data_IF_539721959919
#
_entry.id   IF_539721959919
#
_cell.length_a   1.000
_cell.length_b   1.000
_cell.length_c   1.000
_cell.angle_alpha   90.00
_cell.angle_beta   90.00
_cell.angle_gamma   90.00
#
_symmetry.space_group_name_H-M   'P 1'
#
loop_
_entity.id
_entity.type
_entity.pdbx_description
1 polymer ?
#
# COMPACT_ATOMS: atom_id res chain seq x y z
N UNK A 1 -34.29 35.49 -38.45
CA UNK A 1 -32.82 35.18 -38.80
C UNK A 1 -31.74 36.22 -39.08
N UNK A 2 -31.07 36.86 -38.45
CA UNK A 2 -29.79 36.86 -38.29
C UNK A 2 -28.14 35.77 -38.19
N UNK A 3 -27.68 36.11 -39.71
CA UNK A 3 -26.69 36.17 -40.19
C UNK A 3 -25.32 35.67 -39.52
N UNK A 4 -24.31 35.20 -39.90
CA UNK A 4 -22.86 34.55 -39.72
C UNK A 4 -22.33 35.55 -39.76
N UNK A 5 -20.98 36.10 -38.99
CA UNK A 5 -20.09 36.60 -39.36
C UNK A 5 -18.25 35.93 -38.33
N UNK A 6 -17.60 35.66 -39.01
CA UNK A 6 -16.20 34.63 -38.45
C UNK A 6 -15.36 34.86 -37.70
N UNK A 7 -14.76 33.57 -37.88
CA UNK A 7 -13.00 33.36 -37.25
C UNK A 7 -12.13 35.25 -37.17
N UNK A 8 -11.77 35.09 -36.25
CA UNK A 8 -10.65 36.10 -36.43
C UNK A 8 -9.32 35.14 -35.51
N UNK A 9 -8.56 34.54 -35.72
CA UNK A 9 -7.57 34.00 -35.25
C UNK A 9 -6.14 34.98 -34.84
N UNK A 10 -5.38 35.76 -34.19
CA UNK A 10 -4.60 36.43 -33.88
C UNK A 10 -3.81 35.64 -32.66
N UNK A 11 -2.74 35.41 -33.03
CA UNK A 11 -1.46 34.88 -31.89
C UNK A 11 -0.77 36.15 -31.65
N UNK A 12 0.03 36.11 -30.45
CA UNK A 12 1.03 36.45 -29.79
C UNK A 12 1.14 37.39 -28.62
N UNK A 13 1.14 37.07 -27.26
CA UNK A 13 2.36 37.63 -26.70
C UNK A 13 2.80 37.26 -25.43
N UNK A 14 3.99 36.47 -25.56
CA UNK A 14 4.82 36.03 -24.56
C UNK A 14 5.62 37.00 -23.54
N UNK A 15 4.17 37.03 -22.07
CA UNK A 15 5.49 37.75 -21.14
C UNK A 15 6.01 36.52 -20.19
N UNK A 16 7.24 36.29 -19.99
CA UNK A 16 8.29 35.65 -18.72
C UNK A 16 7.48 36.39 -17.64
N UNK A 17 7.40 35.36 -16.65
CA UNK A 17 7.28 36.37 -15.44
C UNK A 17 7.30 34.72 -14.20
N UNK A 18 8.87 34.78 -13.91
CA UNK A 18 9.31 34.73 -12.14
C UNK A 18 8.84 32.56 -12.29
N UNK A 19 9.74 31.89 -12.28
CA UNK A 19 10.27 30.87 -11.64
C UNK A 19 10.36 31.51 -10.00
N UNK A 20 9.22 31.00 -9.58
CA UNK A 20 9.55 30.82 -7.75
C UNK A 20 9.60 29.19 -8.03
N UNK A 21 11.43 29.29 -8.38
CA UNK A 21 12.19 28.19 -7.28
C UNK A 21 11.60 28.15 -5.83
N UNK A 22 10.48 27.57 -5.87
CA UNK A 22 10.14 26.62 -4.65
C UNK A 22 11.49 25.75 -4.25
N UNK A 23 11.97 26.14 -3.37
CA UNK A 23 13.41 25.07 -2.69
C UNK A 23 12.19 24.09 -2.00
N UNK A 24 11.91 23.29 -2.53
CA UNK A 24 11.69 21.91 -1.87
C UNK A 24 12.10 21.45 -0.58
N UNK A 25 11.79 22.28 0.58
CA UNK A 25 12.25 21.69 1.82
C UNK A 25 11.85 20.40 2.10
N UNK A 26 12.61 19.57 2.11
CA UNK A 26 12.71 18.29 2.66
C UNK A 26 12.22 18.33 3.63
N UNK A 27 11.08 18.08 4.04
CA UNK A 27 10.17 17.32 5.20
C UNK A 27 11.40 17.28 5.71
N UNK A 28 11.74 17.83 7.10
CA UNK A 28 12.37 17.15 8.17
C UNK A 28 12.17 15.57 8.34
N UNK A 29 13.43 14.56 8.00
CA UNK A 29 12.92 13.43 8.55
C UNK A 29 12.50 13.17 9.80
N UNK A 30 12.20 14.03 10.67
CA UNK A 30 11.65 13.82 11.79
C UNK A 30 10.07 13.81 11.60
N UNK A 31 9.46 15.10 10.31
CA UNK A 31 8.36 15.23 10.18
C UNK A 31 7.65 13.90 9.14
N UNK A 32 8.42 13.34 8.64
CA UNK A 32 8.56 12.03 8.21
C UNK A 32 8.17 10.36 8.69
N UNK A 33 8.88 10.91 9.69
CA UNK A 33 9.19 10.16 11.26
C UNK A 33 7.78 10.18 11.71
N UNK A 34 7.23 11.53 12.06
CA UNK A 34 5.62 11.88 12.78
C UNK A 34 4.16 11.21 12.16
N UNK A 35 4.53 11.00 10.61
CA UNK A 35 3.63 10.87 9.72
C UNK A 35 3.59 9.21 9.60
N UNK A 36 4.73 8.90 9.87
CA UNK A 36 4.86 7.25 10.05
C UNK A 36 4.02 6.86 11.09
N UNK A 37 4.31 7.64 12.35
CA UNK A 37 4.14 7.05 13.58
C UNK A 37 2.19 6.77 13.59
N UNK A 38 1.68 8.06 13.13
CA UNK A 38 0.49 8.64 12.64
C UNK A 38 -0.48 8.28 12.09
N UNK A 39 0.00 7.12 10.95
CA UNK A 39 -0.49 5.94 10.18
C UNK A 39 -0.26 5.05 10.86
N UNK A 40 0.59 4.57 11.40
CA UNK A 40 0.91 3.05 12.12
C UNK A 40 -0.37 3.22 13.56
N UNK A 41 -0.64 3.98 14.24
CA UNK A 41 -1.61 4.84 15.11
C UNK A 41 -2.72 4.60 14.73
N UNK A 42 -3.05 4.63 13.64
CA UNK A 42 -4.69 4.73 13.19
C UNK A 42 -4.74 3.15 12.59
N UNK A 43 -4.30 2.38 12.22
CA UNK A 43 -4.05 1.25 12.16
C UNK A 43 -4.33 0.48 13.57
N UNK A 44 -3.53 0.86 14.67
CA UNK A 44 -3.44 0.27 15.89
C UNK A 44 -4.79 0.37 16.83
N UNK A 45 -5.45 1.68 16.61
CA UNK A 45 -6.35 2.67 16.79
C UNK A 45 -7.86 1.90 16.62
N UNK A 46 -8.13 1.72 15.33
CA UNK A 46 -8.75 1.12 14.53
C UNK A 46 -9.34 -0.60 15.02
N UNK A 47 -8.07 -1.58 15.32
CA UNK A 47 -8.34 -2.73 15.89
C UNK A 47 -8.67 -2.49 17.42
N UNK A 48 -7.60 -1.25 18.42
CA UNK A 48 -8.40 -1.49 19.63
C UNK A 48 -9.88 -0.77 19.78
N UNK A 49 -10.62 -0.16 18.98
CA UNK A 49 -11.53 0.24 19.38
C UNK A 49 -12.58 -0.59 18.51
N UNK A 50 -12.24 -1.44 17.81
CA UNK A 50 -13.01 -2.58 17.38
C UNK A 50 -12.24 -4.13 16.79
N UNK A 51 -12.00 -4.74 17.88
CA UNK A 51 -11.26 -6.07 17.03
C UNK A 51 -11.68 -6.50 15.64
N UNK A 52 -12.75 -6.44 15.65
CA UNK A 52 -13.73 -7.13 14.00
C UNK A 52 -13.36 -5.82 12.98
N UNK A 53 -12.62 -4.56 13.37
CA UNK A 53 -11.97 -4.01 12.30
C UNK A 53 -11.06 -4.75 10.99
N UNK A 54 -10.83 -5.92 11.71
CA UNK A 54 -9.87 -6.70 10.78
C UNK A 54 -10.50 -7.95 10.86
N UNK A 55 -10.77 -8.33 9.00
CA UNK A 55 -11.01 -9.48 8.37
C UNK A 55 -9.80 -10.11 7.38
N UNK A 56 -10.21 -11.43 7.24
CA UNK A 56 -9.65 -12.41 6.35
C UNK A 56 -10.31 -12.72 5.96
N UNK A 57 -10.13 -13.86 4.67
CA UNK A 57 -10.58 -14.54 4.14
C UNK A 57 -10.55 -16.14 4.51
N UNK A 58 -9.78 -16.05 5.98
CA UNK A 58 -10.00 -17.29 6.91
C UNK A 58 -8.20 -17.33 7.33
N UNK A 59 -8.06 -17.87 8.63
CA UNK A 59 -6.96 -18.61 9.35
C UNK A 59 -6.44 -19.98 9.63
N UNK A 60 -5.75 -20.67 9.58
CA UNK A 60 -4.84 -22.00 9.73
C UNK A 60 -5.15 -21.73 11.33
N UNK A 61 -5.75 -22.95 11.98
CA UNK A 61 -5.90 -23.23 13.02
C UNK A 61 -4.64 -23.28 14.01
N UNK A 62 -3.71 -22.11 14.19
CA UNK A 62 -2.22 -21.62 14.82
C UNK A 62 -2.47 -20.27 15.37
N UNK A 63 -3.12 -19.40 14.81
CA UNK A 63 -3.05 -18.35 15.10
C UNK A 63 -1.85 -17.87 16.32
N UNK A 64 -1.12 -17.54 16.32
CA UNK A 64 0.22 -17.63 17.52
C UNK A 64 -0.07 -16.21 18.42
N UNK A 65 -0.99 -16.06 19.27
CA UNK A 65 -1.21 -15.04 19.91
C UNK A 65 -2.30 -15.10 20.72
N UNK A 66 -2.64 -14.24 21.69
CA UNK A 66 -3.88 -13.69 22.57
C UNK A 66 -5.04 -13.26 21.74
N UNK A 67 -5.22 -12.93 20.78
CA UNK A 67 -6.23 -12.44 19.97
C UNK A 67 -6.71 -13.38 18.67
N UNK A 68 -7.98 -12.03 18.30
CA UNK A 68 -8.56 -12.82 17.14
C UNK A 68 -7.99 -13.27 15.62
N UNK A 69 -7.64 -14.56 15.31
CA UNK A 69 -6.98 -14.85 14.46
C UNK A 69 -6.36 -13.71 13.61
N UNK A 70 -7.35 -13.10 12.79
CA UNK A 70 -6.95 -12.17 11.76
C UNK A 70 -5.98 -10.45 12.73
N UNK A 71 -7.03 -10.36 13.96
CA UNK A 71 -6.39 -8.94 14.63
C UNK A 71 -4.98 -9.39 15.01
N UNK A 72 -3.93 -10.46 15.49
CA UNK A 72 -2.82 -10.59 15.33
C UNK A 72 -1.83 -9.63 14.62
N UNK A 73 -2.05 -9.00 13.52
CA UNK A 73 -1.62 -8.48 12.38
C UNK A 73 -1.21 -7.23 12.73
N UNK A 74 -2.17 -6.92 13.56
CA UNK A 74 -2.38 -5.29 14.06
C UNK A 74 -2.61 -4.94 15.42
N UNK A 75 -1.89 -5.64 16.29
CA UNK A 75 -1.83 -5.74 18.06
C UNK A 75 -0.87 -5.34 18.33
N UNK A 76 0.48 -4.78 17.66
CA UNK A 76 1.83 -3.68 17.97
C UNK A 76 2.56 -5.23 18.19
N UNK A 77 2.77 -5.94 18.50
CA UNK A 77 3.39 -7.10 18.98
C UNK A 77 3.96 -7.88 17.81
N UNK A 78 5.86 -7.65 17.51
CA UNK A 78 6.45 -8.42 16.39
C UNK A 78 6.37 -9.95 16.95
N UNK A 79 6.08 -10.54 18.14
CA UNK A 79 6.00 -11.94 17.87
C UNK A 79 4.49 -12.76 17.92
N UNK A 80 3.62 -11.43 17.70
CA UNK A 80 2.17 -12.07 17.33
C UNK A 80 2.03 -12.27 16.03
N UNK A 81 1.12 -12.99 15.29
CA UNK A 81 1.14 -12.79 13.32
C UNK A 81 0.04 -13.66 12.91
N UNK A 82 -0.89 -12.81 12.29
CA UNK A 82 -1.66 -13.66 11.66
C UNK A 82 -1.10 -14.68 10.41
N UNK A 83 -1.90 -16.07 10.40
CA UNK A 83 -1.47 -16.85 9.27
C UNK A 83 -2.70 -17.47 8.44
N UNK A 84 -2.48 -17.01 7.35
CA UNK A 84 -3.93 -17.56 6.22
C UNK A 84 -4.44 -18.99 6.63
N UNK A 85 -5.29 -19.55 5.98
CA UNK A 85 -5.67 -20.63 5.40
C UNK A 85 -5.38 -20.80 4.27
N UNK A 86 -5.12 -22.01 3.46
CA UNK A 86 -4.27 -22.71 2.47
C UNK A 86 -4.78 -22.55 1.25
N UNK A 87 -4.82 -21.41 0.96
CA UNK A 87 -5.18 -20.32 -0.36
C UNK A 87 -4.58 -19.58 -1.17
N UNK A 88 -4.68 -19.99 -2.28
CA UNK A 88 -3.48 -18.68 -2.95
C UNK A 88 -4.23 -17.47 -3.22
N UNK A 89 -5.26 -17.12 -2.64
CA UNK A 89 -6.12 -15.79 -3.06
C UNK A 89 -6.68 -15.28 -1.67
N UNK A 90 -6.10 -15.82 -0.54
CA UNK A 90 -5.75 -15.58 0.45
C UNK A 90 -5.73 -14.02 1.18
N UNK A 91 -6.78 -13.43 1.79
CA UNK A 91 -6.39 -11.44 1.90
C UNK A 91 -6.88 -11.69 3.63
N UNK A 92 -5.96 -10.56 3.78
CA UNK A 92 -6.32 -9.55 5.32
C UNK A 92 -6.46 -8.28 4.66
N UNK A 93 -7.60 -7.60 5.78
CA UNK A 93 -8.11 -5.88 5.52
C UNK A 93 -8.19 -5.78 6.80
N UNK A 94 -8.05 -4.14 6.99
CA UNK A 94 -8.33 -3.26 7.90
C UNK A 94 -9.25 -2.40 7.73
N UNK A 95 -10.79 -1.76 8.13
CA UNK A 95 -11.19 -1.28 8.23
C UNK A 95 -10.33 0.33 9.18
N UNK A 96 -9.75 0.87 8.45
CA UNK A 96 -9.18 2.32 8.99
C UNK A 96 -10.44 3.45 10.00
N UNK A 97 -11.76 3.22 9.94
CA UNK A 97 -12.82 3.60 10.62
C UNK A 97 -13.36 5.29 9.84
N UNK A 98 -12.03 5.87 8.62
CA UNK A 98 -12.56 6.90 8.25
C UNK A 98 -11.74 7.01 7.00
N UNK A 99 -12.22 7.58 5.49
CA UNK A 99 -10.74 7.66 4.29
C UNK A 99 -10.30 8.93 5.06
N UNK A 100 -8.88 7.95 4.79
CA UNK A 100 -7.25 8.56 4.74
C UNK A 100 -6.60 8.58 4.10
N UNK A 101 -5.56 9.22 3.96
CA UNK A 101 -4.86 9.27 2.81
C UNK A 101 -3.40 8.09 3.27
N UNK A 102 -3.14 7.61 2.67
CA UNK A 102 -2.12 6.33 2.82
C UNK A 102 -0.90 6.77 2.00
N UNK A 103 0.37 6.75 2.59
CA UNK A 103 2.00 7.20 2.08
C UNK A 103 2.38 6.50 2.20
N UNK A 104 2.02 5.52 3.44
CA UNK A 104 3.18 4.44 3.67
C UNK A 104 2.52 2.74 3.81
N UNK A 105 2.86 1.63 3.16
CA UNK A 105 2.51 0.46 3.52
C UNK A 105 3.56 -0.08 3.74
N UNK A 106 3.61 -0.95 5.69
CA UNK A 106 5.22 -1.79 6.28
C UNK A 106 4.27 -2.77 6.15
N UNK A 107 4.83 -4.08 5.67
CA UNK A 107 4.58 -5.46 5.84
C UNK A 107 5.92 -6.15 6.50
N UNK A 108 5.54 -6.30 7.77
CA UNK A 108 6.39 -7.42 8.69
C UNK A 108 6.13 -8.33 8.44
N UNK A 109 6.72 -9.58 8.13
CA UNK A 109 6.65 -10.86 7.42
C UNK A 109 7.61 -12.06 8.02
N UNK A 110 7.23 -12.89 8.53
CA UNK A 110 7.66 -14.06 8.53
C UNK A 110 8.10 -14.98 7.54
N UNK A 111 8.92 -15.61 7.57
CA UNK A 111 9.78 -16.86 6.97
C UNK A 111 8.75 -17.01 5.72
N UNK A 112 7.82 -17.76 6.07
CA UNK A 112 6.77 -18.28 4.92
C UNK A 112 5.83 -17.17 4.53
N UNK A 113 6.15 -16.34 4.27
CA UNK A 113 5.36 -15.11 3.59
C UNK A 113 4.78 -15.51 1.80
N UNK A 114 3.94 -14.92 1.30
CA UNK A 114 3.26 -14.45 0.19
C UNK A 114 4.25 -14.00 -0.97
N UNK A 115 5.11 -14.59 -1.45
CA UNK A 115 6.05 -13.85 -2.45
C UNK A 115 5.22 -13.24 -3.62
N UNK A 116 3.62 -13.81 -3.92
CA UNK A 116 3.29 -12.72 -4.38
C UNK A 116 1.80 -12.28 -3.70
N UNK A 117 1.53 -10.82 -4.25
CA UNK A 117 0.89 -9.98 -3.48
C UNK A 117 0.67 -8.82 -3.94
N UNK A 118 -0.70 -8.34 -3.81
CA UNK A 118 -1.34 -6.90 -4.31
C UNK A 118 -1.71 -6.05 -2.88
N UNK A 119 -1.34 -4.74 -2.78
CA UNK A 119 -2.18 -3.87 -1.91
C UNK A 119 -3.09 -3.43 -2.63
N UNK A 120 -4.07 -3.07 -2.19
CA UNK A 120 -5.16 -2.39 -2.72
C UNK A 120 -5.55 -1.68 -1.42
N UNK A 121 -6.34 -0.43 -2.05
CA UNK A 121 -7.58 0.51 -1.03
C UNK A 121 -8.68 0.19 -1.18
N UNK A 122 -9.62 0.61 -0.96
CA UNK A 122 -11.14 0.83 -1.04
C UNK A 122 -11.74 2.13 0.02
N UNK A 123 -12.42 2.78 -0.37
CA UNK A 123 -13.35 3.86 0.07
C UNK A 123 -14.76 3.17 1.21
N UNK A 124 -15.15 2.48 0.32
CA UNK A 124 -16.10 1.57 0.69
C UNK A 124 -16.08 -0.24 1.07
N UNK A 125 -14.98 -0.56 1.41
CA UNK A 125 -14.97 -1.90 1.43
C UNK A 125 -14.84 -3.39 0.44
N UNK A 126 -16.00 -2.63 -0.95
CA UNK A 126 -16.11 -3.36 -1.61
C UNK A 126 -15.26 -3.55 -3.13
N UNK A 127 -15.15 -2.20 -3.35
CA UNK A 127 -14.55 -1.74 -4.35
C UNK A 127 -13.13 -1.64 -4.12
N UNK A 128 -12.36 -2.11 -4.73
CA UNK A 128 -11.03 -2.12 -4.45
C UNK A 128 -9.83 -1.54 -5.28
N UNK A 129 -8.49 -0.70 -5.16
CA UNK A 129 -8.03 -0.38 -6.30
C UNK A 129 -6.71 -0.68 -5.73
N UNK A 130 -6.23 -1.11 -6.61
CA UNK A 130 -4.64 -1.90 -6.42
C UNK A 130 -3.44 -0.47 -6.45
N UNK A 131 -3.01 -0.63 -5.44
CA UNK A 131 -1.71 0.79 -5.49
C UNK A 131 -0.40 0.04 -5.69
N UNK A 132 -0.27 -1.22 -5.26
CA UNK A 132 0.97 -1.94 -5.50
C UNK A 132 1.33 -3.25 -5.89
N UNK A 133 1.74 -3.69 -6.39
CA UNK A 133 1.52 -5.03 -6.88
C UNK A 133 3.58 -5.76 -6.85
N UNK A 134 3.77 -7.02 -6.23
CA UNK A 134 4.85 -7.79 -6.16
C UNK A 134 4.46 -8.42 -7.12
N UNK A 135 5.54 -8.19 -8.25
CA UNK A 135 5.66 -9.31 -8.92
C UNK A 135 6.73 -11.14 -8.23
N UNK A 136 6.17 -12.27 -9.63
CA UNK A 136 7.25 -12.93 -8.80
C UNK A 136 8.59 -12.71 -8.80
N UNK A 137 9.59 -13.29 -7.28
CA UNK A 137 10.68 -13.32 -7.94
C UNK A 137 11.14 -13.90 -9.55
N UNK A 138 12.51 -13.75 -10.29
CA UNK A 138 12.63 -13.96 -11.45
C UNK A 138 13.50 -15.37 -11.49
N UNK A 139 12.58 -16.13 -12.59
CA UNK A 139 13.02 -17.61 -12.54
C UNK A 139 14.84 -17.83 -12.22
N UNK A 140 15.69 -18.19 -11.46
CA UNK A 140 16.83 -18.73 -10.93
C UNK A 140 17.03 -18.88 -12.44
N UNK A 141 18.47 -18.04 -13.21
CA UNK A 141 18.94 -18.23 -14.53
C UNK A 141 19.77 -19.59 -14.29
N UNK A 142 19.23 -20.73 -15.02
CA UNK A 142 20.21 -22.25 -14.78
C UNK A 142 21.84 -21.88 -15.29
N UNK A 143 23.00 -22.52 -13.89
CA UNK A 143 24.03 -22.28 -14.15
C UNK A 143 24.18 -22.55 -15.54
N UNK A 144 24.86 -21.50 -16.26
CA UNK A 144 25.61 -22.04 -17.91
C UNK A 144 26.95 -22.66 -17.42
N UNK A 145 26.44 -23.81 -17.10
CA UNK A 145 27.75 -25.04 -17.75
C UNK A 145 28.90 -24.20 -18.66
N UNK A 146 30.39 -23.82 -17.88
CA UNK A 146 31.54 -23.23 -18.92
C UNK A 146 31.79 -24.55 -20.09
N UNK A 147 31.56 -24.37 -21.21
CA UNK A 147 31.67 -25.36 -21.91
C UNK A 147 33.95 -24.69 -22.64
N UNK A 148 34.42 -25.70 -21.89
CA UNK A 148 35.88 -25.58 -22.19
C UNK A 148 35.82 -25.99 -23.39
N UNK A 149 36.35 -25.33 -24.40
CA UNK A 149 36.65 -25.22 -25.45
C UNK A 149 38.33 -25.37 -25.56
N UNK A 150 39.09 -26.74 -25.86
CA UNK A 150 40.20 -26.85 -25.80
C UNK A 150 40.84 -26.21 -27.54
#
# INVERSE_FOLDING_TARGET
>A
MPTRIPRTLLAALATAALLSSGTALGAPASAAAAAVARDTDRANTAYAANPNAVTASGSENGATGPGPGPGLAFDGDGASRWSSNFDDDAWIRVDLGATIRVDRVVLDREAAYGRRYVLEVSKNGTDWTPFYRRPPAPAARSPRTPTHRR
#
